data_IF_468042540167
#
_entry.id   IF_468042540167
#
_cell.length_a   1.000
_cell.length_b   1.000
_cell.length_c   1.000
_cell.angle_alpha   90.00
_cell.angle_beta   90.00
_cell.angle_gamma   90.00
#
_symmetry.space_group_name_H-M   'P 1'
#
loop_
_entity.id
_entity.type
_entity.pdbx_description
1 polymer ?
#
# COMPACT_ATOMS: atom_id res chain seq x y z
N UNK A 1 60.50 14.31 13.42
CA UNK A 1 59.68 13.59 12.30
C UNK A 1 58.41 12.75 12.31
N UNK A 2 57.11 14.14 13.02
CA UNK A 2 56.11 13.29 13.54
C UNK A 2 54.88 12.79 12.69
N UNK A 3 54.64 11.58 12.37
CA UNK A 3 54.17 10.50 11.80
C UNK A 3 52.42 10.71 12.24
N UNK A 4 51.94 11.30 11.47
CA UNK A 4 50.21 11.66 11.79
C UNK A 4 49.82 10.22 11.50
N UNK A 5 49.34 9.74 12.31
CA UNK A 5 48.11 8.81 11.85
C UNK A 5 46.83 9.42 11.90
N UNK A 6 46.33 9.35 10.18
CA UNK A 6 44.99 9.90 10.00
C UNK A 6 44.13 8.49 10.16
N UNK A 7 43.09 8.83 11.50
CA UNK A 7 42.29 7.95 11.51
C UNK A 7 41.02 8.02 10.35
N UNK A 8 41.13 7.24 9.08
CA UNK A 8 39.97 7.18 8.19
C UNK A 8 38.48 6.77 8.99
N UNK A 9 38.03 7.67 9.36
CA UNK A 9 36.83 7.60 10.01
C UNK A 9 35.65 7.05 9.04
N UNK A 10 35.67 5.06 8.68
CA UNK A 10 34.52 5.06 7.40
C UNK A 10 33.10 5.11 8.11
N UNK A 11 32.54 6.28 7.34
CA UNK A 11 31.46 6.27 7.61
C UNK A 11 30.69 5.15 6.99
N UNK A 12 29.87 4.09 7.42
CA UNK A 12 28.83 3.21 6.60
C UNK A 12 27.80 3.85 6.64
N UNK A 13 27.75 4.19 5.29
CA UNK A 13 26.67 4.88 4.75
C UNK A 13 25.52 3.55 4.63
N UNK A 14 24.34 3.60 5.84
CA UNK A 14 23.36 2.65 5.64
C UNK A 14 22.51 2.97 4.53
N UNK A 15 22.83 2.10 3.54
CA UNK A 15 21.83 2.06 2.33
C UNK A 15 20.36 1.32 3.13
N UNK A 16 19.46 2.22 3.08
CA UNK A 16 18.33 1.87 3.45
C UNK A 16 17.85 1.07 2.08
N UNK A 17 17.38 -0.36 2.00
CA UNK A 17 17.08 -1.31 0.71
C UNK A 17 16.24 -1.14 0.47
N UNK A 18 15.89 0.46 -0.03
CA UNK A 18 14.72 0.14 -0.78
C UNK A 18 14.27 -0.45 -1.97
N UNK A 19 13.37 -1.32 -2.40
CA UNK A 19 13.04 -2.52 -3.27
C UNK A 19 11.56 -2.87 -3.57
N UNK A 20 11.62 -3.10 -4.40
CA UNK A 20 9.90 -3.50 -5.27
C UNK A 20 9.82 -4.98 -4.67
N UNK A 21 9.18 -4.96 -3.79
CA UNK A 21 8.78 -6.31 -2.98
C UNK A 21 8.38 -7.43 -3.82
N UNK A 22 7.46 -7.10 -4.66
CA UNK A 22 6.64 -7.72 -5.08
C UNK A 22 6.19 -7.16 -6.61
N UNK A 23 6.26 -8.07 -7.90
CA UNK A 23 5.92 -7.59 -9.21
C UNK A 23 4.90 -8.41 -9.63
N UNK A 24 4.02 -8.02 -10.04
CA UNK A 24 2.71 -8.85 -10.93
C UNK A 24 2.11 -8.41 -12.30
N UNK A 25 1.47 -9.43 -13.04
CA UNK A 25 1.34 -9.25 -14.34
C UNK A 25 0.26 -8.04 -14.50
N UNK A 26 0.11 -6.59 -14.85
CA UNK A 26 -1.14 -6.15 -14.94
C UNK A 26 -1.89 -6.97 -16.08
N UNK A 27 -3.46 -5.82 -15.29
CA UNK A 27 -4.89 -7.51 -16.41
C UNK A 27 -4.74 -6.44 -17.68
N UNK A 28 -4.23 -5.03 -17.62
CA UNK A 28 -4.52 -4.34 -18.66
C UNK A 28 -3.35 -3.64 -18.81
N UNK A 29 -2.75 -2.99 -20.64
CA UNK A 29 -1.75 -2.03 -20.87
C UNK A 29 -1.92 -0.68 -20.41
N UNK A 30 -3.73 -0.08 -19.97
CA UNK A 30 -3.43 1.27 -19.86
C UNK A 30 -3.69 1.56 -18.16
N UNK A 31 -3.41 0.99 -17.10
CA UNK A 31 -3.57 1.16 -15.68
C UNK A 31 -3.33 2.69 -15.44
N UNK A 32 -3.98 3.12 -15.22
CA UNK A 32 -3.82 4.48 -14.78
C UNK A 32 -4.22 5.04 -13.84
N UNK A 33 -4.98 4.17 -12.52
CA UNK A 33 -4.80 4.35 -11.16
C UNK A 33 -5.13 3.09 -10.36
N UNK A 34 -4.71 3.06 -9.06
CA UNK A 34 -4.87 1.73 -8.30
C UNK A 34 -5.08 2.16 -7.10
N UNK A 35 -5.80 0.94 -6.38
CA UNK A 35 -6.25 1.63 -4.70
C UNK A 35 -6.15 0.26 -4.04
N UNK A 36 -6.08 0.41 -2.71
CA UNK A 36 -6.28 -0.45 -1.71
C UNK A 36 -6.85 -1.63 -2.38
N UNK A 37 -5.83 -3.03 -1.39
CA UNK A 37 -5.92 -4.42 -1.76
C UNK A 37 -6.10 -5.05 -3.31
N UNK A 38 -5.93 -4.24 -4.28
CA UNK A 38 -5.67 -3.96 -5.45
C UNK A 38 -7.04 -4.39 -6.40
N UNK A 39 -7.59 -2.87 -6.54
CA UNK A 39 -8.45 -2.35 -7.50
C UNK A 39 -7.68 -1.73 -8.44
N UNK A 40 -7.86 -1.78 -9.81
CA UNK A 40 -6.96 -1.37 -11.31
C UNK A 40 -8.00 -0.76 -12.15
N UNK A 41 -8.10 1.03 -11.96
CA UNK A 41 -8.48 0.64 -13.28
C UNK A 41 -7.72 1.01 -14.72
N UNK A 42 -8.28 0.62 -15.68
CA UNK A 42 -8.01 0.75 -16.64
C UNK A 42 -8.62 1.79 -17.92
N UNK A 43 -7.88 2.63 -18.54
CA UNK A 43 -8.35 4.17 -19.59
C UNK A 43 -8.77 3.52 -19.97
N UNK A 44 -8.09 2.36 -21.29
CA UNK A 44 -8.83 1.93 -23.05
C UNK A 44 -9.66 1.46 -22.78
N UNK A 45 -9.95 0.49 -21.31
CA UNK A 45 -11.12 -0.44 -21.48
C UNK A 45 -12.29 0.09 -20.55
N UNK A 46 -12.34 1.10 -19.96
CA UNK A 46 -13.71 1.79 -19.15
C UNK A 46 -13.85 0.89 -18.37
N UNK A 47 -13.10 0.42 -17.63
CA UNK A 47 -13.22 -0.95 -16.43
C UNK A 47 -12.15 -0.82 -15.08
N UNK A 48 -12.36 -1.58 -13.92
CA UNK A 48 -12.05 -1.62 -12.87
C UNK A 48 -11.70 -3.03 -12.67
N UNK A 49 -10.34 -3.41 -12.22
CA UNK A 49 -10.25 -4.73 -12.17
C UNK A 49 -10.16 -5.03 -10.64
N UNK A 50 -10.56 -5.56 -10.18
CA UNK A 50 -10.36 -6.20 -8.87
C UNK A 50 -9.74 -7.55 -9.11
N UNK A 51 -8.61 -7.32 -8.19
CA UNK A 51 -7.50 -8.69 -8.68
C UNK A 51 -6.61 -8.81 -7.47
N UNK A 52 -5.88 -9.73 -7.44
CA UNK A 52 -4.75 -9.96 -6.32
C UNK A 52 -3.41 -9.51 -6.48
N UNK A 53 -3.37 -8.35 -5.63
CA UNK A 53 -1.88 -7.76 -6.22
C UNK A 53 -0.51 -8.74 -6.04
N UNK A 54 -0.35 -9.82 -5.47
CA UNK A 54 0.61 -10.98 -5.12
C UNK A 54 0.79 -11.62 -6.67
N UNK A 55 -0.43 -11.84 -7.38
CA UNK A 55 -0.35 -13.03 -8.50
C UNK A 55 -0.45 -12.07 -10.07
N UNK A 56 -1.64 -11.15 -9.95
CA UNK A 56 -2.50 -10.56 -10.93
C UNK A 56 -3.33 -11.19 -11.49
N UNK A 57 -3.62 -11.96 -10.52
CA UNK A 57 -5.16 -13.03 -11.16
C UNK A 57 -6.42 -11.76 -10.52
N UNK A 58 -7.16 -11.79 -11.70
CA UNK A 58 -8.56 -11.07 -11.58
C UNK A 58 -9.52 -11.35 -11.14
N UNK A 59 -9.85 -11.43 -9.97
CA UNK A 59 -11.28 -11.30 -9.51
C UNK A 59 -12.66 -11.31 -10.07
N UNK A 60 -12.54 -9.94 -10.37
CA UNK A 60 -13.74 -9.37 -11.38
C UNK A 60 -13.44 -8.37 -12.33
N UNK A 61 -13.94 -7.68 -12.74
CA UNK A 61 -13.86 -6.44 -14.10
C UNK A 61 -15.14 -6.01 -13.93
N UNK A 62 -15.37 -4.40 -13.03
CA UNK A 62 -16.49 -3.75 -12.86
C UNK A 62 -16.33 -2.63 -14.54
N UNK A 63 -17.47 -2.63 -15.60
CA UNK A 63 -17.31 -1.84 -15.87
C UNK A 63 -17.46 -0.19 -15.49
N UNK A 64 -17.52 0.39 -15.75
CA UNK A 64 -17.70 2.17 -15.54
C UNK A 64 -18.84 2.43 -15.82
N UNK A 65 -19.37 2.80 -15.23
CA UNK A 65 -20.81 3.46 -15.14
C UNK A 65 -21.05 4.85 -16.12
N UNK A 66 -19.70 5.25 -16.41
CA UNK A 66 -19.89 6.54 -16.79
C UNK A 66 -18.92 6.74 -18.20
N UNK A 67 -18.90 7.50 -19.09
CA UNK A 67 -18.31 7.57 -20.38
C UNK A 67 -17.90 8.90 -20.88
N UNK A 68 -17.00 9.07 -22.03
CA UNK A 68 -16.64 10.06 -22.64
C UNK A 68 -15.56 11.20 -22.03
N UNK A 69 -14.84 9.89 -21.48
CA UNK A 69 -13.74 10.75 -20.63
C UNK A 69 -12.52 9.43 -20.48
N UNK A 70 -11.12 9.91 -20.23
CA UNK A 70 -10.25 9.10 -19.49
C UNK A 70 -10.12 8.73 -18.43
N UNK A 71 -10.74 7.90 -18.04
CA UNK A 71 -10.48 8.05 -15.94
C UNK A 71 -8.78 7.70 -15.78
N UNK A 72 -8.72 8.37 -14.57
CA UNK A 72 -7.29 8.79 -14.05
C UNK A 72 -7.18 8.88 -12.13
N UNK A 73 -6.18 8.20 -12.21
CA UNK A 73 -6.32 8.51 -10.26
C UNK A 73 -7.01 7.17 -9.93
N UNK A 74 -7.00 6.07 -8.60
CA UNK A 74 -8.15 5.40 -8.15
C UNK A 74 -8.06 6.18 -6.70
N UNK A 75 -9.16 6.09 -5.97
CA UNK A 75 -8.86 6.08 -4.36
C UNK A 75 -10.17 5.32 -4.00
N UNK A 76 -10.43 4.61 -2.77
CA UNK A 76 -11.30 3.85 -2.08
C UNK A 76 -11.89 4.14 -0.83
N UNK A 77 -12.84 4.18 -0.59
CA UNK A 77 -13.41 4.55 0.81
C UNK A 77 -14.42 3.57 0.98
N UNK A 78 -14.20 2.55 1.85
CA UNK A 78 -15.60 1.73 2.08
C UNK A 78 -16.13 1.31 0.96
N UNK A 79 -16.76 0.84 0.29
CA UNK A 79 -17.57 0.56 -1.06
C UNK A 79 -17.63 1.51 -1.76
N UNK A 80 -17.13 2.59 -1.88
CA UNK A 80 -16.92 3.39 -2.48
C UNK A 80 -15.40 3.64 -3.92
N UNK A 81 -15.85 3.50 -4.77
CA UNK A 81 -14.43 3.87 -5.76
C UNK A 81 -14.79 5.47 -6.15
N UNK A 82 -13.35 6.41 -6.41
CA UNK A 82 -13.29 7.28 -6.98
C UNK A 82 -11.91 7.25 -7.73
N UNK A 83 -12.75 7.70 -8.96
CA UNK A 83 -11.85 8.16 -10.09
C UNK A 83 -11.70 9.55 -10.62
N UNK A 84 -10.95 10.59 -11.52
CA UNK A 84 -10.84 11.43 -12.07
C UNK A 84 -11.58 11.44 -13.64
N UNK A 85 -11.56 12.29 -14.29
CA UNK A 85 -11.66 12.62 -15.48
C UNK A 85 -10.51 12.97 -16.02
N UNK A 86 -8.89 12.55 -17.25
CA UNK A 86 -8.25 12.81 -17.49
C UNK A 86 -7.97 14.67 -17.73
N UNK A 87 -7.09 15.42 -17.30
CA UNK A 87 -7.25 16.56 -17.79
C UNK A 87 -8.63 17.78 -17.76
N UNK A 88 -9.45 17.14 -16.42
CA UNK A 88 -10.92 18.12 -15.91
C UNK A 88 -10.74 18.16 -14.28
N UNK A 89 -11.28 18.74 -13.76
CA UNK A 89 -11.65 19.03 -12.36
C UNK A 89 -12.98 18.26 -11.93
N UNK A 90 -13.21 17.41 -12.83
CA UNK A 90 -14.43 15.96 -13.06
C UNK A 90 -14.33 14.68 -11.72
N UNK A 91 -14.55 14.38 -10.44
CA UNK A 91 -14.23 13.44 -9.54
C UNK A 91 -15.86 12.76 -9.74
N UNK A 92 -15.41 11.02 -10.40
CA UNK A 92 -16.56 10.53 -10.38
C UNK A 92 -16.60 9.60 -9.64
N UNK A 93 -18.07 8.71 -8.88
CA UNK A 93 -17.73 7.82 -7.71
C UNK A 93 -18.98 6.88 -8.14
N UNK A 94 -18.59 5.97 -7.74
CA UNK A 94 -19.14 4.27 -8.18
C UNK A 94 -19.05 3.57 -6.81
N UNK A 95 -20.17 2.48 -7.04
CA UNK A 95 -19.93 1.50 -5.85
C UNK A 95 -18.84 0.14 -6.66
N UNK A 96 -18.11 -0.22 -5.58
CA UNK A 96 -17.53 -1.33 -5.90
C UNK A 96 -18.40 -2.53 -6.86
N UNK A 97 -19.54 -2.47 -7.27
CA UNK A 97 -20.12 -3.24 -7.72
C UNK A 97 -20.65 -2.57 -9.14
N UNK A 98 -20.73 -1.44 -9.69
CA UNK A 98 -20.63 -1.14 -10.41
C UNK A 98 -21.72 0.23 -10.83
N UNK A 99 -22.12 0.66 -9.45
CA UNK A 99 -23.16 1.08 -9.74
C UNK A 99 -22.80 2.53 -9.88
N UNK A 100 -23.32 3.83 -10.71
CA UNK A 100 -23.14 4.75 -9.97
C UNK A 100 -23.82 5.63 -9.26
N UNK A 101 -22.75 6.28 -8.01
CA UNK A 101 -22.81 7.17 -7.18
C UNK A 101 -23.33 7.91 -7.39
N UNK A 102 -22.39 9.03 -7.74
CA UNK A 102 -22.45 10.54 -8.11
C UNK A 102 -20.94 11.01 -8.99
N UNK A 103 -21.19 12.59 -9.52
CA UNK A 103 -20.04 13.24 -10.08
C UNK A 103 -20.14 14.75 -9.61
N UNK A 104 -18.87 15.19 -9.22
CA UNK A 104 -18.63 16.18 -9.00
C UNK A 104 -17.80 17.03 -9.52
N UNK A 105 -17.98 18.36 -9.46
CA UNK A 105 -17.20 19.01 -10.28
C UNK A 105 -16.49 19.76 -9.07
N UNK A 106 -15.58 20.27 -8.68
CA UNK A 106 -14.48 20.66 -8.11
C UNK A 106 -13.50 22.39 -8.26
N UNK A 107 -13.43 22.62 -9.92
CA UNK A 107 -13.00 23.76 -10.63
C UNK A 107 -13.06 25.33 -9.79
N UNK A 108 -14.36 25.04 -9.11
CA UNK A 108 -14.42 26.50 -8.49
C UNK A 108 -13.30 26.25 -6.75
N UNK A 109 -12.65 24.92 -6.64
CA UNK A 109 -11.72 25.11 -5.40
C UNK A 109 -10.19 25.82 -6.02
N UNK A 110 -10.18 25.92 -7.01
CA UNK A 110 -8.91 26.01 -7.57
C UNK A 110 -8.04 24.60 -8.34
N UNK A 111 -8.64 23.71 -8.66
CA UNK A 111 -8.31 22.94 -8.69
C UNK A 111 -8.72 22.60 -10.30
N UNK A 112 -7.74 22.22 -11.61
CA UNK A 112 -8.11 22.57 -12.88
C UNK A 112 -7.80 21.20 -14.10
N UNK A 113 -7.07 20.58 -13.33
CA UNK A 113 -6.99 19.34 -14.10
C UNK A 113 -5.95 18.05 -13.22
N UNK A 114 -6.72 17.57 -13.20
CA UNK A 114 -6.61 16.16 -12.26
C UNK A 114 -6.32 15.09 -13.11
N UNK A 115 -5.28 14.71 -11.99
CA UNK A 115 -4.59 13.38 -12.66
C UNK A 115 -3.96 12.14 -11.75
N UNK A 116 -4.02 12.58 -10.86
CA UNK A 116 -4.37 11.48 -9.70
C UNK A 116 -4.53 12.14 -8.12
N UNK A 117 -5.64 10.60 -7.40
CA UNK A 117 -6.12 10.68 -6.39
C UNK A 117 -5.54 9.65 -5.36
N UNK A 118 -5.91 9.90 -4.23
CA UNK A 118 -5.30 9.00 -3.38
C UNK A 118 -6.19 9.39 -2.02
N UNK A 119 -6.83 8.02 -1.09
CA UNK A 119 -7.60 7.86 0.00
C UNK A 119 -6.90 6.97 1.27
N UNK A 120 -5.69 7.66 1.62
CA UNK A 120 -5.00 6.62 2.87
C UNK A 120 -6.04 5.98 4.09
N UNK A 121 -6.62 7.58 4.30
CA UNK A 121 -7.64 7.20 5.52
C UNK A 121 -8.74 8.08 5.32
N UNK A 122 -9.14 8.91 6.00
CA UNK A 122 -10.73 9.94 6.08
C UNK A 122 -10.58 11.11 5.25
N UNK A 123 -9.28 11.55 4.72
CA UNK A 123 -9.44 12.54 3.75
C UNK A 123 -8.80 12.10 1.78
N UNK A 124 -9.68 12.84 1.13
CA UNK A 124 -9.22 12.25 -0.17
C UNK A 124 -7.88 13.41 -0.84
N UNK A 125 -7.37 13.14 -1.57
CA UNK A 125 -6.20 13.65 -1.90
C UNK A 125 -6.03 13.75 -3.60
N UNK A 126 -5.85 14.54 -3.84
CA UNK A 126 -6.35 15.22 -5.66
C UNK A 126 -4.85 15.71 -5.69
N UNK A 127 -3.76 14.95 -7.00
CA UNK A 127 -3.19 16.25 -7.83
C UNK A 127 -3.91 16.99 -8.53
N UNK A 128 -3.55 18.01 -8.83
CA UNK A 128 -3.57 19.09 -9.96
C UNK A 128 -1.86 19.24 -10.53
N UNK A 129 -2.10 18.48 -12.17
CA UNK A 129 -1.15 18.25 -13.02
C UNK A 129 -0.93 19.99 -13.62
N UNK A 130 -2.18 20.58 -13.63
CA UNK A 130 -2.19 21.91 -14.47
C UNK A 130 -0.93 23.17 -12.98
N UNK A 131 -0.85 22.71 -11.93
CA UNK A 131 -0.34 23.39 -10.97
C UNK A 131 0.66 22.74 -9.98
N UNK A 132 0.94 21.78 -10.45
CA UNK A 132 1.59 20.80 -9.65
C UNK A 132 1.38 20.75 -8.59
N UNK A 133 0.12 20.82 -7.37
CA UNK A 133 -0.14 21.11 -5.85
C UNK A 133 -1.12 19.82 -6.03
N UNK A 134 -0.94 19.14 -4.76
CA UNK A 134 -1.55 18.19 -3.95
C UNK A 134 -2.69 18.75 -3.00
N UNK A 135 -3.76 19.12 -3.33
CA UNK A 135 -5.35 19.20 -2.50
C UNK A 135 -5.27 18.13 -1.60
N UNK A 136 -6.25 18.55 -0.43
CA UNK A 136 -6.65 17.35 0.31
C UNK A 136 -8.04 17.82 0.77
N UNK A 137 -8.95 17.46 0.48
CA UNK A 137 -10.60 17.11 1.28
C UNK A 137 -10.99 15.96 2.12
N UNK A 138 -12.00 16.53 2.76
CA UNK A 138 -12.79 15.35 3.61
C UNK A 138 -13.75 14.82 3.00
N UNK A 139 -14.08 13.66 3.27
CA UNK A 139 -14.77 12.84 2.61
C UNK A 139 -16.16 12.50 3.78
N UNK A 140 -17.67 12.72 3.22
CA UNK A 140 -17.72 12.55 1.71
C UNK A 140 -17.63 13.77 0.98
N UNK A 141 -17.46 13.75 -0.47
CA UNK A 141 -17.01 14.89 -0.82
C UNK A 141 -18.35 16.11 -1.07
N UNK A 142 -17.65 17.64 -0.54
CA UNK A 142 -17.87 18.30 -0.28
C UNK A 142 -18.67 18.66 1.23
N UNK A 143 -18.12 18.24 2.31
CA UNK A 143 -18.17 18.29 3.61
C UNK A 143 -17.45 19.04 4.36
N UNK A 144 -15.67 19.45 3.57
CA UNK A 144 -15.08 20.18 3.92
C UNK A 144 -14.82 20.87 2.70
N UNK A 145 -13.59 22.03 3.16
CA UNK A 145 -13.05 22.59 2.12
C UNK A 145 -11.47 22.11 1.40
N UNK A 146 -11.38 22.61 0.44
CA UNK A 146 -10.74 22.23 -0.35
C UNK A 146 -9.49 23.04 0.16
N UNK A 147 -7.90 22.35 0.12
CA UNK A 147 -6.92 23.18 1.21
C UNK A 147 -5.35 22.27 0.66
N UNK A 148 -4.60 23.37 -0.04
CA UNK A 148 -3.44 22.92 -0.57
C UNK A 148 -2.77 22.09 0.78
N UNK A 149 -2.12 20.94 0.09
CA UNK A 149 -1.72 19.52 1.09
C UNK A 149 -0.03 20.17 0.61
N UNK A 150 0.42 19.87 -0.54
CA UNK A 150 1.49 19.83 -0.87
C UNK A 150 2.17 20.65 -2.59
N UNK A 151 2.99 20.70 -2.47
CA UNK A 151 3.25 22.04 -3.94
C UNK A 151 4.95 21.09 -4.16
N UNK A 152 4.25 20.41 -5.82
CA UNK A 152 5.43 19.20 -5.99
C UNK A 152 6.71 19.64 -6.63
N UNK A 153 7.32 20.89 -6.09
CA UNK A 153 8.20 21.62 -6.88
C UNK A 153 9.33 20.84 -7.84
N UNK A 154 9.54 21.11 -9.15
CA UNK A 154 10.38 20.09 -9.84
C UNK A 154 9.96 18.73 -10.37
N UNK A 155 8.51 18.71 -9.87
CA UNK A 155 8.01 17.51 -9.99
C UNK A 155 8.01 17.99 -12.09
N UNK A 156 8.02 16.93 -12.78
CA UNK A 156 7.55 17.07 -14.04
C UNK A 156 6.56 16.76 -14.12
N UNK A 157 5.33 16.51 -15.81
CA UNK A 157 4.32 15.94 -15.54
C UNK A 157 3.73 15.06 -14.26
N UNK A 158 2.97 15.10 -13.82
CA UNK A 158 2.04 14.05 -12.61
C UNK A 158 1.27 13.38 -13.23
N UNK A 159 1.09 11.98 -13.38
CA UNK A 159 0.28 11.03 -13.99
C UNK A 159 -0.55 10.32 -12.50
N UNK A 160 -0.35 10.21 -11.43
CA UNK A 160 -0.97 9.79 -10.34
C UNK A 160 -0.15 9.99 -9.21
N UNK A 161 -0.57 9.92 -7.89
CA UNK A 161 -0.25 9.78 -6.42
C UNK A 161 -1.15 8.82 -5.76
N UNK A 162 0.00 8.24 -5.10
CA UNK A 162 0.04 7.48 -3.14
C UNK A 162 0.40 8.10 -2.42
N UNK A 163 -0.73 8.60 -1.65
CA UNK A 163 -0.15 9.31 -0.35
C UNK A 163 0.17 8.04 0.70
N UNK A 164 1.54 7.89 1.49
CA UNK A 164 1.87 6.39 2.33
C UNK A 164 1.84 7.59 3.79
N UNK A 165 2.71 6.31 4.84
CA UNK A 165 2.52 6.96 6.13
C UNK A 165 3.87 7.99 6.29
N UNK A 166 3.76 8.89 6.95
CA UNK A 166 3.93 9.86 7.30
C UNK A 166 3.92 11.03 6.50
N UNK A 167 2.93 11.33 6.03
CA UNK A 167 1.78 12.39 4.96
C UNK A 167 3.12 12.44 3.84
N UNK A 168 4.08 11.67 3.44
CA UNK A 168 4.52 11.64 1.74
C UNK A 168 3.87 11.07 0.93
N UNK A 169 3.93 11.74 -0.05
CA UNK A 169 3.55 11.25 -1.12
C UNK A 169 4.23 10.68 -2.61
N UNK A 170 3.84 9.60 -2.84
CA UNK A 170 4.56 9.37 -3.86
C UNK A 170 3.55 9.23 -5.25
N UNK A 171 4.51 9.58 -5.78
CA UNK A 171 4.26 10.31 -6.92
C UNK A 171 4.63 9.42 -8.56
N UNK A 172 3.57 9.18 -8.98
CA UNK A 172 4.71 8.73 -10.45
C UNK A 172 4.54 9.80 -11.39
N UNK A 173 5.54 10.39 -12.02
CA UNK A 173 5.36 11.45 -13.03
C UNK A 173 6.51 10.85 -14.54
N UNK A 174 6.46 11.70 -15.37
CA UNK A 174 6.52 11.76 -16.80
C UNK A 174 8.30 11.97 -16.63
N UNK A 175 9.20 10.61 -16.31
CA UNK A 175 10.20 11.29 -15.97
C UNK A 175 11.21 9.56 -16.21
N UNK A 176 11.77 9.44 -17.74
CA UNK A 176 12.06 7.44 -17.93
C UNK A 176 13.19 7.30 -16.71
N UNK A 177 14.10 8.28 -16.22
CA UNK A 177 15.12 7.88 -15.15
C UNK A 177 14.60 7.94 -13.91
N UNK A 178 13.45 8.53 -13.29
CA UNK A 178 13.54 8.33 -11.85
C UNK A 178 11.40 8.71 -12.23
N UNK A 179 10.70 7.27 -12.27
CA UNK A 179 9.13 7.44 -13.08
C UNK A 179 8.66 7.87 -11.72
N UNK A 180 8.99 7.08 -10.40
CA UNK A 180 8.76 7.37 -9.20
C UNK A 180 9.34 8.13 -8.03
N UNK A 181 8.84 9.56 -7.55
CA UNK A 181 9.47 10.27 -6.41
C UNK A 181 8.69 10.21 -5.20
N UNK A 182 9.60 9.91 -4.20
CA UNK A 182 8.40 10.45 -2.41
C UNK A 182 8.75 11.79 -2.49
N UNK A 183 7.52 12.38 -2.00
CA UNK A 183 7.73 14.02 -1.38
C UNK A 183 7.42 13.87 0.11
N UNK A 184 7.98 14.59 0.91
CA UNK A 184 7.85 14.86 1.78
C UNK A 184 8.04 16.37 2.57
N UNK A 185 8.00 17.31 1.80
CA UNK A 185 8.14 18.92 1.90
C UNK A 185 8.24 19.29 0.34
N UNK A 186 8.07 20.88 -0.41
CA UNK A 186 7.65 20.93 -1.77
C UNK A 186 8.80 21.00 -2.49
N UNK A 187 10.39 21.27 -1.63
CA UNK A 187 11.41 20.75 -3.12
C UNK A 187 12.49 19.36 -2.24
N UNK A 188 11.56 18.97 -0.93
CA UNK A 188 12.36 18.12 -0.50
C UNK A 188 11.30 16.37 -0.72
N UNK A 189 12.27 15.29 -1.25
CA UNK A 189 11.61 14.47 -2.17
C UNK A 189 12.95 13.51 -2.23
N UNK A 190 12.54 12.15 -2.63
CA UNK A 190 13.44 11.04 -3.15
C UNK A 190 13.23 10.50 -4.38
N UNK A 191 14.18 10.43 -4.91
CA UNK A 191 13.92 9.87 -6.38
C UNK A 191 13.96 8.36 -5.90
N UNK A 192 13.12 6.97 -6.44
CA UNK A 192 13.23 5.87 -6.31
C UNK A 192 14.35 5.18 -7.35
N UNK A 193 15.47 4.64 -6.89
CA UNK A 193 16.21 3.96 -7.87
C UNK A 193 15.56 2.72 -7.98
N UNK A 194 15.42 2.23 -9.18
CA UNK A 194 15.39 0.97 -9.72
C UNK A 194 16.97 0.11 -10.66
N UNK A 195 16.85 -1.18 -10.25
CA UNK A 195 18.28 -1.66 -11.24
C UNK A 195 17.99 -1.50 -12.95
N UNK A 196 18.32 -1.78 -13.91
CA UNK A 196 18.03 -1.49 -15.24
C UNK A 196 17.06 -3.24 -15.12
N UNK A 197 15.83 -2.45 -15.68
CA UNK A 197 15.53 -3.78 -15.71
C UNK A 197 14.28 -4.55 -15.11
N UNK A 198 13.85 -3.40 -14.14
CA UNK A 198 13.37 -3.67 -12.41
C UNK A 198 11.81 -2.69 -12.83
N UNK A 199 11.91 -1.65 -13.78
CA UNK A 199 11.02 -0.65 -13.80
C UNK A 199 11.52 0.07 -15.05
N UNK A 200 10.50 0.33 -16.29
CA UNK A 200 11.02 1.46 -17.25
C UNK A 200 10.08 2.34 -17.17
N UNK A 201 8.76 2.24 -16.15
CA UNK A 201 7.58 3.54 -16.28
C UNK A 201 6.86 3.51 -15.29
N UNK A 202 6.15 4.16 -14.78
CA UNK A 202 4.83 4.65 -13.87
C UNK A 202 3.60 5.12 -14.12
N UNK A 203 3.07 4.88 -14.06
CA UNK A 203 1.66 5.82 -14.51
C UNK A 203 0.89 5.88 -13.42
N UNK A 204 -0.35 4.64 -13.22
CA UNK A 204 -1.14 4.60 -11.55
C UNK A 204 -0.51 4.65 -10.62
N UNK A 205 -0.89 4.91 -9.75
CA UNK A 205 0.19 4.97 -8.09
C UNK A 205 -1.14 4.94 -7.04
N UNK A 206 -1.01 3.98 -6.14
CA UNK A 206 -2.18 3.99 -5.40
C UNK A 206 -1.57 3.08 -3.55
N UNK A 207 -2.31 4.31 -2.70
CA UNK A 207 -1.62 3.51 -1.38
C UNK A 207 -2.13 2.13 -1.01
N UNK A 208 -1.21 1.15 -0.26
CA UNK A 208 -1.49 -0.14 0.09
C UNK A 208 -2.11 0.66 2.01
N UNK A 209 -3.17 0.05 1.77
CA UNK A 209 -3.79 -0.09 3.77
C UNK A 209 -2.80 -0.14 4.39
N UNK A 210 -1.44 -1.06 4.02
CA UNK A 210 -0.10 -1.10 4.94
C UNK A 210 0.84 0.32 4.81
N UNK A 211 0.64 0.88 5.42
CA UNK A 211 0.82 2.17 5.08
C UNK A 211 2.19 2.60 4.42
N UNK A 212 3.33 2.24 5.12
CA UNK A 212 4.48 2.45 4.23
C UNK A 212 4.70 1.55 3.04
N UNK A 213 3.94 1.30 2.29
CA UNK A 213 3.51 0.57 1.02
C UNK A 213 2.93 1.06 0.33
N UNK A 214 3.26 1.26 -1.50
CA UNK A 214 2.36 1.73 -2.27
C UNK A 214 2.67 0.46 -3.44
N UNK A 215 1.48 0.77 -4.66
CA UNK A 215 1.67 0.23 -5.70
C UNK A 215 1.84 1.05 -6.64
N UNK A 216 2.42 0.77 -8.13
CA UNK A 216 2.37 1.84 -8.99
C UNK A 216 2.37 0.44 -10.07
N UNK A 217 1.73 0.97 -11.25
CA UNK A 217 1.78 0.26 -12.80
C UNK A 217 2.85 0.48 -13.79
N UNK A 218 3.37 -0.62 -13.90
CA UNK A 218 4.37 -0.35 -15.66
C UNK A 218 3.98 -0.41 -16.69
N UNK A 219 3.30 0.43 -17.66
CA UNK A 219 2.64 0.04 -18.64
C UNK A 219 3.55 -0.47 -19.98
N UNK A 220 5.05 -0.29 -19.31
CA UNK A 220 5.97 -0.79 -20.47
C UNK A 220 6.63 -2.31 -20.31
N UNK A 221 6.09 -2.69 -19.45
CA UNK A 221 6.56 -3.58 -18.79
C UNK A 221 5.34 -4.68 -18.78
N UNK A 222 3.98 -4.15 -18.95
CA UNK A 222 2.69 -4.38 -18.32
C UNK A 222 3.08 -5.44 -17.15
N UNK A 223 3.41 -4.49 -15.99
CA UNK A 223 3.38 -5.02 -15.02
C UNK A 223 2.31 -4.03 -13.75
N UNK A 224 2.42 -4.35 -12.58
CA UNK A 224 1.96 -3.85 -11.20
C UNK A 224 3.20 -3.80 -10.26
N UNK A 225 3.58 -3.67 -9.87
CA UNK A 225 4.87 -3.38 -8.63
C UNK A 225 4.83 -2.92 -7.59
N UNK A 226 4.34 -3.71 -6.59
CA UNK A 226 4.28 -3.58 -4.81
C UNK A 226 5.94 -2.91 -4.75
N UNK A 227 5.91 -1.61 -3.67
CA UNK A 227 7.03 -0.82 -3.19
C UNK A 227 6.89 -0.69 -1.93
N UNK A 228 8.18 -0.75 -0.89
CA UNK A 228 8.06 -0.54 0.10
C UNK A 228 9.15 0.40 0.80
N UNK A 229 8.50 1.75 1.50
CA UNK A 229 9.34 2.67 1.83
C UNK A 229 10.04 2.63 2.68
N UNK A 230 11.15 2.38 3.06
CA UNK A 230 11.56 2.25 4.33
C UNK A 230 12.19 1.05 4.74
N UNK A 231 12.44 0.11 3.73
CA UNK A 231 13.72 -0.95 4.12
C UNK A 231 14.61 -0.64 5.18
N UNK A 232 14.92 -0.23 6.24
CA UNK A 232 15.81 0.58 6.70
C UNK A 232 16.34 1.22 8.13
N UNK A 233 14.63 2.06 7.62
CA UNK A 233 13.98 2.91 9.18
C UNK A 233 13.74 1.60 9.98
N UNK A 234 14.20 1.77 11.27
CA UNK A 234 13.49 0.49 12.45
C UNK A 234 12.73 2.01 12.77
N UNK A 235 11.34 2.14 11.81
CA UNK A 235 10.42 2.65 12.80
C UNK A 235 9.95 2.46 13.73
N UNK A 236 10.72 2.71 14.72
CA UNK A 236 9.95 2.41 16.44
C UNK A 236 8.82 3.39 16.38
N UNK A 237 7.53 2.79 15.58
CA UNK A 237 6.28 2.95 16.06
C UNK A 237 5.63 1.61 14.98
N UNK A 238 6.03 0.64 15.21
CA UNK A 238 4.91 -0.16 15.53
C UNK A 238 3.26 0.27 15.79
N UNK A 239 2.16 0.09 15.93
CA UNK A 239 1.52 0.55 16.30
C UNK A 239 1.10 0.10 17.81
N UNK A 240 2.03 0.97 18.56
CA UNK A 240 1.76 1.10 20.69
C UNK A 240 1.07 -0.21 21.09
N UNK A 241 0.18 -0.69 20.66
CA UNK A 241 -0.46 -1.94 20.95
C UNK A 241 -0.62 -3.24 19.66
N UNK A 242 0.22 -3.53 19.03
CA UNK A 242 0.28 -4.17 17.77
C UNK A 242 0.99 -5.34 18.39
N UNK A 243 0.39 -6.80 18.18
CA UNK A 243 1.56 -8.04 18.42
C UNK A 243 2.29 -8.45 17.23
N UNK A 244 3.42 -8.59 17.16
CA UNK A 244 3.94 -9.34 16.04
C UNK A 244 3.65 -10.91 16.30
N UNK A 245 3.48 -11.68 15.14
CA UNK A 245 3.55 -12.85 15.51
C UNK A 245 4.86 -13.52 14.12
N UNK A 246 5.25 -14.25 14.33
CA UNK A 246 5.88 -15.35 13.80
C UNK A 246 6.33 -16.83 13.73
N UNK A 247 6.06 -17.48 12.74
CA UNK A 247 6.80 -19.12 13.44
C UNK A 247 7.25 -19.71 11.93
N UNK A 248 8.23 -20.52 11.95
CA UNK A 248 8.59 -21.38 10.92
C UNK A 248 7.51 -21.38 10.11
N UNK A 249 7.88 -21.33 8.54
CA UNK A 249 6.86 -21.84 7.29
C UNK A 249 7.23 -22.47 6.63
N UNK A 250 7.91 -23.64 6.22
CA UNK A 250 6.96 -24.95 6.47
C UNK A 250 7.00 -25.52 7.80
N UNK A 251 5.78 -25.91 8.19
CA UNK A 251 5.60 -26.67 9.75
C UNK A 251 5.91 -28.32 10.00
N UNK A 252 6.57 -28.94 10.11
CA UNK A 252 7.01 -30.44 9.68
C UNK A 252 6.18 -31.48 11.16
N UNK A 253 5.27 -30.85 11.92
CA UNK A 253 4.63 -31.65 13.28
C UNK A 253 4.63 -30.63 14.50
N UNK A 254 5.57 -29.52 14.61
CA UNK A 254 5.82 -28.64 15.50
C UNK A 254 6.53 -27.71 15.49
N UNK A 255 6.08 -26.41 15.94
CA UNK A 255 6.79 -25.29 15.74
C UNK A 255 6.87 -24.36 17.02
N UNK A 256 7.79 -23.46 16.70
CA UNK A 256 7.81 -22.41 18.19
C UNK A 256 7.20 -21.11 17.34
N UNK A 257 5.85 -20.58 18.11
CA UNK A 257 5.68 -18.84 17.09
C UNK A 257 5.97 -18.21 18.60
N UNK A 258 7.06 -17.53 17.77
CA UNK A 258 7.19 -15.76 18.39
C UNK A 258 6.74 -15.07 18.11
N UNK A 259 6.35 -14.82 19.60
CA UNK A 259 5.47 -13.10 19.71
C UNK A 259 5.98 -11.94 20.58
N UNK A 260 5.91 -11.02 20.11
CA UNK A 260 6.38 -9.47 20.50
C UNK A 260 5.33 -8.74 21.37
N UNK A 261 4.97 -8.91 22.49
CA UNK A 261 4.04 -8.13 23.63
C UNK A 261 4.52 -6.53 23.46
N UNK A 262 4.25 -5.46 23.01
CA UNK A 262 4.15 -4.11 22.86
C UNK A 262 3.79 -3.62 24.51
N UNK A 263 3.47 -4.38 25.18
CA UNK A 263 2.72 -4.01 26.69
C UNK A 263 1.92 -5.22 27.41
N UNK A 264 1.46 -5.72 28.51
CA UNK A 264 1.08 -6.45 29.05
C UNK A 264 0.14 -7.05 28.75
N UNK A 265 -0.47 -8.03 29.05
CA UNK A 265 -1.75 -8.24 28.28
C UNK A 265 -2.53 -9.74 28.60
N UNK A 266 -3.69 -10.19 28.61
CA UNK A 266 -4.36 -11.21 28.21
C UNK A 266 -4.55 -12.33 26.80
N UNK A 267 -3.80 -12.73 26.37
CA UNK A 267 -3.14 -13.12 24.93
C UNK A 267 -3.72 -14.36 24.82
N UNK A 268 -4.59 -15.05 23.71
CA UNK A 268 -5.27 -16.21 23.21
C UNK A 268 -4.36 -16.39 21.99
N UNK A 269 -3.69 -17.22 21.56
CA UNK A 269 -2.93 -18.33 20.17
C UNK A 269 -3.61 -19.19 20.17
N UNK A 270 -4.33 -19.43 19.06
CA UNK A 270 -5.29 -20.27 18.61
C UNK A 270 -4.54 -20.58 16.93
N UNK A 271 -5.30 -21.47 16.33
CA UNK A 271 -5.09 -22.02 15.52
C UNK A 271 -6.42 -22.69 14.50
N UNK A 272 -6.82 -22.18 13.42
CA UNK A 272 -7.95 -22.26 12.29
C UNK A 272 -7.11 -23.28 11.22
N UNK A 273 -8.26 -24.07 10.82
CA UNK A 273 -8.57 -24.55 9.07
C UNK A 273 -9.10 -23.59 8.34
N UNK A 274 -8.73 -24.00 7.06
CA UNK A 274 -9.36 -22.90 5.57
C UNK A 274 -10.98 -22.69 5.83
N UNK A 275 -11.21 -24.11 6.54
CA UNK A 275 -13.03 -23.74 7.36
C UNK A 275 -13.39 -23.33 8.17
N UNK A 276 -12.36 -22.45 8.80
CA UNK A 276 -12.80 -21.80 10.20
C UNK A 276 -13.29 -22.59 11.26
N UNK A 277 -13.09 -23.75 11.07
CA UNK A 277 -12.32 -24.55 12.44
C UNK A 277 -11.66 -24.16 13.36
N UNK A 278 -11.27 -24.03 14.66
CA UNK A 278 -10.11 -24.20 15.32
C UNK A 278 -10.03 -25.82 15.91
N UNK A 279 -8.59 -25.81 15.59
CA UNK A 279 -7.87 -27.02 14.91
C UNK A 279 -6.74 -26.97 16.52
N UNK A 280 -6.67 -26.34 16.95
CA UNK A 280 -5.41 -26.51 18.14
C UNK A 280 -5.43 -24.76 19.00
N UNK A 281 -5.47 -24.96 20.40
CA UNK A 281 -4.91 -23.89 21.32
C UNK A 281 -3.90 -23.90 21.93
N UNK A 282 -2.67 -22.88 21.41
CA UNK A 282 -1.35 -22.85 21.52
C UNK A 282 -1.26 -22.31 23.22
N UNK A 283 -1.99 -21.60 23.49
CA UNK A 283 -2.00 -20.77 24.66
C UNK A 283 -2.82 -19.49 24.84
N UNK A 284 -3.38 -19.91 25.95
CA UNK A 284 -4.09 -18.76 26.70
C UNK A 284 -4.30 -18.21 28.60
N UNK A 285 -3.85 -17.23 28.33
CA UNK A 285 -3.23 -16.30 29.37
C UNK A 285 -2.34 -15.19 29.37
N UNK A 286 -2.06 -14.67 30.61
CA UNK A 286 -1.36 -13.18 31.07
C UNK A 286 0.14 -13.69 30.44
N UNK A 287 0.81 -12.75 29.48
CA UNK A 287 2.00 -12.43 29.39
C UNK A 287 2.65 -11.03 29.28
N UNK A 288 3.38 -10.65 29.77
CA UNK A 288 4.46 -9.60 29.94
C UNK A 288 4.89 -8.71 28.74
N UNK A 289 5.15 -7.53 28.74
CA UNK A 289 6.00 -6.95 27.66
C UNK A 289 7.15 -7.88 27.57
N UNK A 290 7.27 -8.09 25.54
CA UNK A 290 8.63 -8.19 25.40
C UNK A 290 8.46 -9.72 24.81
N UNK A 291 8.99 -10.60 24.22
CA UNK A 291 9.58 -11.49 23.42
C UNK A 291 9.09 -12.83 24.14
N UNK A 292 8.32 -13.49 23.42
CA UNK A 292 7.69 -15.24 23.74
C UNK A 292 7.63 -16.04 22.82
N UNK A 293 8.20 -17.17 23.24
CA UNK A 293 8.28 -17.99 22.86
C UNK A 293 7.11 -19.31 22.84
N UNK A 294 6.07 -19.31 22.37
CA UNK A 294 4.77 -20.64 21.96
C UNK A 294 5.30 -21.28 21.69
N UNK A 295 5.49 -23.23 22.52
CA UNK A 295 5.25 -24.10 21.66
C UNK A 295 4.13 -24.23 20.99
N UNK A 296 3.57 -24.77 19.73
CA UNK A 296 2.60 -25.47 18.96
C UNK A 296 2.94 -26.46 18.67
N UNK A 297 2.01 -27.52 18.65
CA UNK A 297 2.06 -29.22 18.26
C UNK A 297 0.95 -29.19 17.46
N UNK A 298 1.29 -29.53 16.12
CA UNK A 298 0.21 -29.84 15.10
C UNK A 298 0.36 -31.51 14.70
N UNK A 299 1.25 -31.85 16.01
CA UNK A 299 0.95 -33.77 15.17
C UNK A 299 -0.09 -34.05 14.88
N UNK A 300 -0.57 -34.76 14.26
CA UNK A 300 -1.95 -35.64 14.02
C UNK A 300 -2.65 -34.32 13.23
N UNK A 301 -2.25 -33.49 12.77
CA UNK A 301 -3.26 -32.97 12.16
C UNK A 301 -2.65 -32.75 10.55
N UNK A 302 -3.49 -33.05 9.60
CA UNK A 302 -3.68 -32.92 7.87
C UNK A 302 -3.24 -32.34 7.29
N UNK A 303 -1.76 -32.46 6.68
CA UNK A 303 -1.40 -31.32 6.35
C UNK A 303 -2.13 -30.76 5.21
N UNK A 304 -1.57 -29.46 5.18
CA UNK A 304 -2.41 -28.39 4.51
C UNK A 304 -1.95 -27.05 5.25
N UNK A 305 -2.54 -25.98 4.73
CA UNK A 305 -2.78 -24.52 5.11
C UNK A 305 -3.45 -24.40 6.40
N UNK A 306 -3.35 -23.45 7.67
CA UNK A 306 -3.91 -23.15 8.59
C UNK A 306 -3.21 -21.99 8.79
N UNK A 307 -4.41 -20.82 9.52
CA UNK A 307 -4.28 -19.74 9.74
C UNK A 307 -3.97 -19.34 11.67
N UNK A 308 -3.00 -19.07 12.39
CA UNK A 308 -2.91 -19.09 13.49
C UNK A 308 -2.90 -17.54 13.41
N UNK A 309 -3.88 -17.43 14.49
CA UNK A 309 -4.10 -16.20 15.08
C UNK A 309 -4.13 -15.86 16.58
N UNK A 310 -3.37 -14.64 16.85
CA UNK A 310 -3.05 -13.93 18.14
C UNK A 310 -4.33 -12.83 18.15
N UNK A 311 -4.78 -13.08 19.94
CA UNK A 311 -5.66 -12.00 20.09
C UNK A 311 -5.16 -11.48 21.74
N UNK A 312 -5.01 -10.13 21.56
CA UNK A 312 -4.76 -9.36 22.82
C UNK A 312 -5.73 -8.27 23.02
N UNK A 313 -6.92 -8.18 23.96
CA UNK A 313 -7.76 -7.43 23.88
C UNK A 313 -8.51 -6.72 22.89
N UNK A 314 -8.41 -5.87 21.98
CA UNK A 314 -9.20 -6.01 21.00
C UNK A 314 -8.17 -5.73 19.97
N UNK A 315 -6.82 -5.93 20.07
CA UNK A 315 -5.69 -6.17 18.61
C UNK A 315 -6.15 -7.85 18.31
N UNK A 316 -5.92 -7.87 17.04
CA UNK A 316 -5.82 -8.73 16.47
C UNK A 316 -4.54 -9.68 15.95
N UNK A 317 -3.50 -10.15 15.60
CA UNK A 317 -2.58 -10.46 14.72
C UNK A 317 -2.77 -11.88 14.25
N UNK A 318 -2.77 -12.42 12.93
CA UNK A 318 -2.77 -13.61 11.98
C UNK A 318 -1.31 -13.71 11.30
N UNK A 319 -0.95 -15.26 11.15
CA UNK A 319 -0.34 -15.80 10.34
C UNK A 319 -0.44 -17.03 9.82
N UNK A 320 -0.40 -17.18 8.18
CA UNK A 320 -0.42 -18.42 7.56
C UNK A 320 0.74 -19.36 7.68
N UNK A 321 0.66 -20.48 7.85
CA UNK A 321 1.51 -21.63 8.00
C UNK A 321 1.10 -22.58 7.34
N UNK A 322 2.12 -23.48 6.56
CA UNK A 322 1.81 -24.88 5.89
C UNK A 322 2.11 -26.36 6.59
N UNK A 323 1.48 -26.97 7.01
CA UNK A 323 1.60 -28.00 7.61
C UNK A 323 2.12 -28.98 6.70
N UNK A 324 3.43 -29.75 6.94
CA UNK A 324 3.70 -30.62 6.01
C UNK A 324 3.64 -32.09 7.17
N UNK A 325 3.69 -33.34 5.70
CA UNK A 325 3.32 -34.92 6.83
C UNK A 325 4.69 -35.30 7.08
#
# INVERSE_FOLDING_TARGET
MRISFTLLFLTAAIASAQFIENSCPAPGDHITGITEGVFAVDSMLDVVFHMNGWTGEVYDTIPLPFTGFSPVGLAMKGDSLMFAGSGTAMIYVMSVYGDSIGTYDVSDSGIYSISGLSCPWEDLFIADDSTNIVWRTDLPLGSGPFTQFLALEGCPQIHDIGVVYYDQVAVACEDSVSPVRIYWGPSDYEPIWFQPGECESAVGVGTCGEGNRFWFSDPEMGMIHRYCCDMGGVSGDEPEHAVEVSMPNPVSGSAVVSVQLPSPGEVSITVTDMAGRTVAEAFTGHLPEGDHQVPLNMEGHPAGTYILRVTRSDVESTCQFTLLK
#
